data_IF_908226323051
#
_entry.id   IF_908226323051
#
_cell.length_a   1.000
_cell.length_b   1.000
_cell.length_c   1.000
_cell.angle_alpha   90.00
_cell.angle_beta   90.00
_cell.angle_gamma   90.00
#
_symmetry.space_group_name_H-M   'P 1'
#
loop_
_entity.id
_entity.type
_entity.pdbx_description
1 polymer ?
#
# COMPACT_ATOMS: atom_id res chain seq x y z
N UNK A 1 23.51 7.73 8.92
CA UNK A 1 22.39 8.48 9.05
C UNK A 1 23.00 9.90 10.03
N UNK A 2 22.61 11.42 9.72
CA UNK A 2 23.13 12.47 10.58
C UNK A 2 21.60 13.08 10.99
N UNK A 3 21.65 13.72 12.16
CA UNK A 3 20.81 14.25 12.87
C UNK A 3 20.92 15.43 13.38
N UNK A 4 20.07 16.43 13.08
CA UNK A 4 20.79 17.61 13.36
C UNK A 4 19.50 18.82 14.15
N UNK A 5 19.11 19.86 14.54
CA UNK A 5 18.21 20.88 14.86
C UNK A 5 18.60 22.35 14.54
N UNK A 6 17.47 23.01 14.19
CA UNK A 6 17.87 24.41 14.06
C UNK A 6 16.85 25.26 14.12
N UNK A 7 16.58 25.59 15.85
CA UNK A 7 15.34 26.38 15.70
C UNK A 7 14.61 25.80 16.10
N UNK A 8 12.99 25.46 15.28
CA UNK A 8 12.01 24.94 14.89
C UNK A 8 11.57 23.47 14.14
N UNK A 9 13.17 23.65 13.31
CA UNK A 9 13.31 22.57 12.08
C UNK A 9 14.14 21.28 12.71
N UNK A 10 13.70 20.27 12.82
CA UNK A 10 14.24 19.29 12.79
C UNK A 10 15.01 18.36 11.95
N UNK A 11 16.24 18.14 11.33
CA UNK A 11 16.77 17.46 10.08
C UNK A 11 16.85 16.22 10.38
N UNK A 12 16.81 14.90 9.51
CA UNK A 12 17.56 13.91 9.58
C UNK A 12 17.99 12.96 7.70
N UNK A 13 19.21 12.94 7.83
CA UNK A 13 20.01 12.91 6.39
C UNK A 13 20.48 11.60 6.67
N UNK A 14 19.98 10.50 5.84
CA UNK A 14 20.66 8.92 5.72
C UNK A 14 21.48 8.85 4.62
N UNK A 15 21.87 7.85 4.00
CA UNK A 15 22.50 7.32 3.08
C UNK A 15 22.71 5.99 3.69
N UNK A 16 22.62 4.92 2.58
CA UNK A 16 22.30 4.21 2.52
C UNK A 16 23.41 3.11 1.76
N UNK A 17 23.65 2.13 1.46
CA UNK A 17 23.92 0.87 0.14
C UNK A 17 23.60 -0.38 0.10
N UNK A 18 22.67 -0.60 -0.39
CA UNK A 18 22.24 -2.26 -0.47
C UNK A 18 23.38 -3.22 -1.24
N UNK A 19 23.50 -4.16 -1.22
CA UNK A 19 23.78 -5.07 -2.42
C UNK A 19 22.95 -6.64 -2.50
N UNK A 20 22.11 -6.80 -3.49
CA UNK A 20 21.44 -7.72 -3.69
C UNK A 20 22.02 -8.55 -4.53
N UNK A 21 22.35 -10.01 -4.16
CA UNK A 21 23.19 -10.94 -4.50
C UNK A 21 22.36 -12.33 -4.60
N UNK A 22 22.13 -12.85 -5.87
CA UNK A 22 21.61 -13.73 -5.78
C UNK A 22 22.62 -15.18 -6.48
N UNK A 23 22.62 -16.07 -6.54
CA UNK A 23 23.00 -17.72 -6.62
C UNK A 23 22.61 -18.66 -7.33
N UNK A 24 22.12 -19.45 -8.36
CA UNK A 24 21.81 -20.69 -8.46
C UNK A 24 22.58 -21.77 -8.79
N UNK A 25 22.46 -22.56 -8.62
CA UNK A 25 23.48 -23.49 -8.93
C UNK A 25 23.34 -24.05 -10.14
N UNK A 26 24.42 -24.01 -11.30
CA UNK A 26 24.41 -24.08 -12.94
C UNK A 26 24.48 -22.64 -13.27
N UNK A 27 23.91 -21.85 -12.81
CA UNK A 27 23.70 -20.79 -13.47
C UNK A 27 24.39 -19.08 -13.49
N UNK A 28 24.74 -18.19 -13.93
CA UNK A 28 25.40 -16.89 -13.84
C UNK A 28 24.25 -16.49 -12.33
N UNK A 29 25.22 -15.55 -11.74
CA UNK A 29 24.99 -14.82 -10.47
C UNK A 29 24.53 -13.17 -10.67
N UNK A 30 23.84 -13.20 -10.19
CA UNK A 30 22.57 -11.85 -10.02
C UNK A 30 23.77 -10.86 -9.16
N UNK A 31 23.82 -9.92 -9.38
CA UNK A 31 24.43 -8.84 -8.41
C UNK A 31 24.08 -7.36 -8.70
N UNK A 32 23.93 -6.68 -7.69
CA UNK A 32 23.33 -5.52 -7.95
C UNK A 32 23.31 -4.15 -6.89
N UNK A 33 24.19 -3.19 -6.63
CA UNK A 33 24.22 -2.14 -5.77
C UNK A 33 23.96 -0.91 -5.71
N UNK A 34 22.87 -0.39 -4.53
CA UNK A 34 21.91 0.31 -5.07
C UNK A 34 22.37 1.86 -3.81
N UNK A 35 22.55 2.64 -4.18
CA UNK A 35 22.30 4.02 -2.96
C UNK A 35 21.58 4.40 -2.42
N UNK A 36 21.27 4.15 -1.44
CA UNK A 36 19.80 4.62 -0.81
C UNK A 36 19.81 5.99 0.06
N UNK A 37 19.88 7.05 -0.70
CA UNK A 37 19.35 8.06 0.27
C UNK A 37 18.17 8.78 1.00
N UNK A 38 18.37 9.45 2.04
CA UNK A 38 17.01 9.11 2.97
C UNK A 38 16.98 10.87 3.75
N UNK A 39 16.07 11.78 3.32
CA UNK A 39 15.94 13.08 3.65
C UNK A 39 14.75 12.95 4.36
N UNK A 40 14.75 13.70 6.04
CA UNK A 40 13.42 13.80 6.90
C UNK A 40 13.67 15.11 7.16
N UNK A 41 12.67 16.28 7.21
CA UNK A 41 12.32 17.24 7.72
C UNK A 41 11.07 17.82 8.27
N UNK A 42 11.32 18.05 9.79
CA UNK A 42 10.05 17.82 10.65
C UNK A 42 10.37 19.23 11.14
N UNK A 43 9.30 20.46 10.88
CA UNK A 43 8.68 21.85 11.13
C UNK A 43 7.92 22.17 12.37
N UNK A 44 8.30 22.27 13.62
CA UNK A 44 7.68 22.30 14.47
C UNK A 44 6.67 23.89 14.50
N UNK A 45 5.23 23.73 13.50
CA UNK A 45 4.38 25.36 14.32
C UNK A 45 3.99 25.45 15.25
N UNK A 46 3.18 26.88 15.37
CA UNK A 46 2.53 26.99 16.38
C UNK A 46 1.43 26.24 16.64
N UNK A 47 0.69 25.93 18.13
CA UNK A 47 -0.72 25.60 18.25
C UNK A 47 -0.67 24.43 17.99
N UNK A 48 0.68 23.49 18.38
CA UNK A 48 0.39 22.02 18.43
C UNK A 48 0.35 21.53 16.99
N UNK A 49 1.36 22.00 16.05
CA UNK A 49 1.13 21.37 14.98
C UNK A 49 2.44 21.55 14.37
N UNK A 50 2.86 20.71 13.20
CA UNK A 50 4.22 20.90 12.43
C UNK A 50 3.65 19.96 10.72
N UNK A 51 4.82 20.44 10.10
CA UNK A 51 4.99 20.32 8.56
C UNK A 51 6.01 18.87 8.77
N UNK A 52 5.55 17.71 8.02
CA UNK A 52 7.15 17.44 7.90
C UNK A 52 7.34 16.17 6.69
N UNK A 53 8.17 16.96 6.04
CA UNK A 53 8.31 15.79 4.68
C UNK A 53 9.64 15.14 4.73
N UNK A 54 9.45 13.42 4.14
CA UNK A 54 10.00 12.76 3.60
C UNK A 54 10.38 12.46 2.19
N UNK A 55 11.63 12.40 1.91
CA UNK A 55 11.70 12.03 0.51
C UNK A 55 13.07 10.76 0.82
N UNK A 56 13.19 9.25 -0.10
CA UNK A 56 13.89 8.59 -0.15
C UNK A 56 13.54 7.56 -1.46
N UNK A 57 15.58 7.35 -1.56
CA UNK A 57 15.18 6.30 -2.85
C UNK A 57 15.39 4.61 -2.33
N UNK A 58 15.05 3.93 -2.61
CA UNK A 58 15.49 2.32 -2.28
C UNK A 58 15.10 1.73 -3.74
N UNK A 59 16.24 0.65 -3.35
CA UNK A 59 16.33 -0.41 -4.72
C UNK A 59 15.29 -1.37 -4.62
N UNK A 60 14.78 -2.01 -5.51
CA UNK A 60 14.12 -3.13 -6.09
C UNK A 60 14.68 -3.95 -6.90
N UNK A 61 15.17 -5.55 -6.29
CA UNK A 61 15.71 -6.40 -7.09
C UNK A 61 14.67 -7.93 -7.62
N UNK A 62 14.96 -8.26 -8.41
CA UNK A 62 13.92 -9.41 -9.02
C UNK A 62 13.96 -10.72 -7.86
N UNK A 63 13.10 -10.85 -8.16
CA UNK A 63 13.08 -12.66 -6.87
C UNK A 63 14.05 -13.60 -7.82
N UNK A 64 14.36 -14.31 -6.74
CA UNK A 64 15.01 -15.81 -7.87
C UNK A 64 13.56 -16.32 -8.68
N UNK A 65 12.30 -16.31 -8.42
CA UNK A 65 11.52 -16.87 -9.38
C UNK A 65 11.25 -15.55 -10.78
N UNK A 66 11.32 -14.87 -10.26
CA UNK A 66 11.06 -13.53 -11.58
C UNK A 66 12.23 -13.91 -12.57
N UNK A 67 12.99 -14.30 -11.67
CA UNK A 67 14.60 -14.73 -12.71
C UNK A 67 14.91 -16.22 -13.45
N UNK A 68 13.70 -17.06 -12.85
CA UNK A 68 13.91 -18.35 -13.33
C UNK A 68 13.32 -18.65 -14.33
N UNK A 69 13.86 -19.11 -15.58
CA UNK A 69 13.62 -19.55 -16.78
C UNK A 69 12.79 -20.73 -17.07
N UNK A 70 12.26 -21.47 -16.06
CA UNK A 70 11.61 -22.85 -15.88
C UNK A 70 10.22 -22.62 -16.29
N UNK A 71 10.02 -23.33 -17.10
CA UNK A 71 8.39 -23.03 -18.20
C UNK A 71 7.36 -23.69 -16.65
N UNK A 72 6.21 -23.09 -16.08
CA UNK A 72 5.31 -23.60 -15.47
C UNK A 72 3.81 -23.97 -16.06
N UNK A 73 3.33 -24.72 -16.34
CA UNK A 73 2.26 -25.10 -17.26
C UNK A 73 0.59 -24.42 -15.84
N UNK A 74 0.18 -23.53 -16.63
CA UNK A 74 -0.80 -22.96 -15.87
C UNK A 74 -2.09 -23.64 -15.63
N UNK A 75 -2.17 -23.88 -17.10
CA UNK A 75 -3.33 -24.45 -17.62
C UNK A 75 -3.38 -24.81 -19.40
N UNK A 76 -3.97 -25.41 -20.05
CA UNK A 76 -3.64 -25.76 -21.58
C UNK A 76 -3.71 -25.11 -22.34
N UNK A 77 -4.14 -23.70 -22.13
CA UNK A 77 -3.59 -22.55 -22.59
C UNK A 77 -2.73 -20.98 -22.54
N UNK A 78 -2.33 -21.48 -21.09
CA UNK A 78 -1.57 -20.62 -20.00
C UNK A 78 0.25 -20.92 -19.30
N UNK A 79 0.78 -20.95 -20.08
CA UNK A 79 2.09 -20.77 -19.22
C UNK A 79 2.29 -19.53 -18.84
N UNK A 80 3.40 -20.10 -17.00
CA UNK A 80 4.13 -18.77 -16.53
C UNK A 80 5.80 -18.90 -16.51
N UNK A 81 6.62 -18.35 -16.81
CA UNK A 81 8.19 -18.14 -16.90
C UNK A 81 8.71 -17.01 -16.71
N UNK A 82 10.03 -17.16 -15.65
CA UNK A 82 10.91 -15.65 -15.54
C UNK A 82 11.36 -15.04 -16.52
N UNK A 83 12.05 -13.79 -16.57
CA UNK A 83 13.37 -13.39 -17.23
C UNK A 83 14.56 -12.98 -16.93
N UNK A 84 15.28 -14.07 -16.92
CA UNK A 84 16.59 -13.73 -16.59
C UNK A 84 16.88 -12.74 -16.80
N UNK A 85 16.87 -11.84 -17.61
CA UNK A 85 17.27 -10.31 -18.18
C UNK A 85 17.17 -9.38 -17.43
N UNK A 86 15.68 -9.89 -16.25
CA UNK A 86 15.55 -8.47 -15.43
C UNK A 86 16.56 -8.02 -14.53
N UNK A 87 16.23 -6.45 -14.71
CA UNK A 87 17.43 -5.52 -13.92
C UNK A 87 16.29 -4.87 -12.82
N UNK A 88 17.26 -5.02 -11.50
CA UNK A 88 17.09 -4.04 -10.78
C UNK A 88 16.41 -2.80 -10.99
N UNK A 89 15.74 -1.83 -10.45
CA UNK A 89 15.38 -0.46 -10.12
C UNK A 89 14.97 0.14 -9.23
N UNK A 90 14.87 1.39 -9.40
CA UNK A 90 14.80 2.34 -8.53
C UNK A 90 13.91 2.75 -7.67
N UNK A 91 13.21 2.71 -6.54
CA UNK A 91 11.73 3.38 -6.10
C UNK A 91 12.20 4.39 -5.41
N UNK A 92 11.49 6.11 -5.74
CA UNK A 92 11.47 7.16 -5.71
C UNK A 92 9.91 7.17 -4.89
N UNK A 93 10.34 7.72 -3.39
CA UNK A 93 9.11 8.53 -2.84
C UNK A 93 9.22 9.48 -2.25
N UNK A 94 8.15 10.56 -2.24
CA UNK A 94 8.60 11.70 -1.13
C UNK A 94 7.02 11.75 -0.60
N UNK A 95 6.77 12.21 0.56
CA UNK A 95 5.86 12.49 1.35
C UNK A 95 5.70 13.86 2.24
N UNK A 96 4.33 14.51 2.24
CA UNK A 96 4.45 15.83 2.97
C UNK A 96 3.10 15.80 3.90
N UNK A 97 3.13 15.75 5.25
CA UNK A 97 2.66 15.88 6.58
C UNK A 97 2.13 16.78 7.09
N UNK A 98 1.04 17.15 7.17
CA UNK A 98 0.58 18.85 7.67
C UNK A 98 -0.23 17.86 9.31
N UNK A 99 0.01 18.56 10.46
CA UNK A 99 -1.03 17.47 11.61
C UNK A 99 -1.03 18.66 12.31
N UNK A 100 -1.81 18.71 13.18
CA UNK A 100 -2.70 19.61 13.99
C UNK A 100 -3.60 19.32 14.80
N UNK A 101 -3.42 19.33 16.49
CA UNK A 101 -4.38 19.01 17.73
C UNK A 101 -4.46 20.25 18.39
N UNK A 102 -6.28 20.41 18.71
CA UNK A 102 -6.04 21.22 19.59
C UNK A 102 -7.48 20.09 20.65
N UNK A 103 -7.00 20.20 21.77
CA UNK A 103 -7.76 19.64 22.52
C UNK A 103 -8.43 18.52 22.30
N UNK A 104 -9.63 17.81 21.99
CA UNK A 104 -10.28 17.18 21.55
C UNK A 104 -10.47 16.62 19.81
N UNK A 105 -9.85 17.59 19.56
CA UNK A 105 -9.76 17.86 17.81
C UNK A 105 -7.98 17.32 17.15
N UNK A 106 -7.88 16.21 16.43
CA UNK A 106 -6.80 16.34 15.82
C UNK A 106 -7.19 16.23 14.38
N UNK A 107 -6.48 16.78 13.62
CA UNK A 107 -6.14 16.46 11.97
C UNK A 107 -4.71 16.28 11.57
N UNK A 108 -4.95 15.39 10.63
CA UNK A 108 -4.00 14.94 9.96
C UNK A 108 -4.53 14.72 8.70
N UNK A 109 -3.00 16.07 7.47
CA UNK A 109 -3.27 15.69 6.00
C UNK A 109 -1.96 15.52 5.46
N UNK A 110 -2.25 14.76 4.95
CA UNK A 110 -0.75 13.60 3.98
C UNK A 110 -0.53 13.71 2.41
N UNK A 111 0.37 13.95 1.81
CA UNK A 111 -0.34 13.34 0.46
C UNK A 111 1.65 12.92 -0.05
N UNK A 112 1.37 12.12 -0.64
CA UNK A 112 2.69 11.31 -1.11
C UNK A 112 2.69 10.85 -2.92
N UNK A 113 3.81 10.67 -2.99
CA UNK A 113 4.03 10.67 -4.50
C UNK A 113 5.23 9.23 -4.50
N UNK A 114 5.01 8.87 -5.21
CA UNK A 114 6.12 7.28 -5.78
C UNK A 114 6.08 7.20 -7.46
N UNK A 115 7.16 6.71 -7.71
CA UNK A 115 7.72 6.92 -8.83
C UNK A 115 8.69 5.40 -8.96
N UNK A 116 8.44 4.99 -9.98
CA UNK A 116 9.10 3.34 -9.83
C UNK A 116 9.79 3.44 -11.46
N UNK A 117 10.44 3.91 -12.34
CA UNK A 117 11.36 3.94 -13.00
C UNK A 117 11.69 2.64 -13.50
N UNK A 118 11.37 1.46 -14.64
CA UNK A 118 11.51 0.43 -15.40
C UNK A 118 10.87 -0.80 -13.98
N UNK A 119 10.21 -0.41 -13.56
CA UNK A 119 9.56 -1.50 -12.90
C UNK A 119 9.25 -2.24 -12.90
N UNK A 120 9.57 -3.56 -12.61
CA UNK A 120 9.06 -4.90 -13.15
C UNK A 120 7.65 -5.42 -12.88
N UNK A 121 7.26 -5.55 -13.67
CA UNK A 121 5.43 -6.01 -13.46
C UNK A 121 5.18 -7.16 -14.61
N UNK A 122 4.53 -8.19 -14.58
CA UNK A 122 3.37 -8.63 -14.97
C UNK A 122 3.73 -8.34 -16.37
N UNK A 123 3.70 -9.27 -17.84
CA UNK A 123 3.69 -9.06 -18.90
C UNK A 123 2.93 -10.66 -19.74
N UNK A 124 1.91 -10.50 -20.08
CA UNK A 124 1.06 -11.30 -21.03
C UNK A 124 1.72 -11.19 -22.68
N UNK A 125 1.65 -12.24 -22.85
CA UNK A 125 2.00 -11.95 -24.36
C UNK A 125 1.56 -13.51 -25.30
N UNK A 126 1.50 -13.20 -26.50
CA UNK A 126 0.64 -14.81 -27.21
C UNK A 126 2.00 -15.48 -27.74
N UNK A 127 2.36 -16.72 -27.71
CA UNK A 127 3.29 -17.32 -28.46
C UNK A 127 2.75 -18.66 -28.70
N UNK A 128 2.07 -18.38 -30.42
CA UNK A 128 1.50 -19.43 -31.09
C UNK A 128 0.58 -19.47 -31.00
N UNK A 129 -0.66 -20.92 -29.91
CA UNK A 129 -1.40 -21.11 -29.24
C UNK A 129 -1.60 -20.54 -27.66
N UNK A 130 -0.69 -20.06 -27.31
CA UNK A 130 -0.25 -20.20 -25.67
C UNK A 130 -0.25 -19.06 -25.28
N UNK A 131 -0.61 -19.04 -24.01
CA UNK A 131 -0.36 -17.03 -23.44
C UNK A 131 0.59 -17.57 -22.73
N UNK A 132 2.07 -16.37 -22.79
CA UNK A 132 2.58 -16.52 -21.75
C UNK A 132 2.55 -15.43 -20.92
N UNK A 133 2.68 -15.87 -19.55
CA UNK A 133 3.22 -14.74 -18.57
C UNK A 133 4.46 -14.97 -17.63
N UNK A 134 4.98 -13.58 -18.15
CA UNK A 134 6.16 -13.30 -17.68
C UNK A 134 6.25 -11.75 -17.25
N UNK A 135 7.41 -11.50 -16.83
CA UNK A 135 8.05 -10.47 -16.02
C UNK A 135 8.63 -9.47 -16.78
N UNK A 136 8.72 -8.40 -16.74
CA UNK A 136 10.05 -7.61 -17.65
C UNK A 136 9.47 -6.21 -16.79
N UNK A 137 10.82 -5.62 -16.99
CA UNK A 137 11.13 -3.94 -16.87
C UNK A 137 10.51 -3.38 -17.48
N UNK A 138 9.46 -2.51 -17.01
CA UNK A 138 8.42 -2.04 -17.76
C UNK A 138 8.33 -0.09 -17.65
N UNK A 139 8.05 0.72 -18.61
CA UNK A 139 8.57 1.69 -18.45
C UNK A 139 8.51 2.65 -17.27
N UNK A 140 7.30 2.58 -16.23
CA UNK A 140 7.23 3.33 -15.26
C UNK A 140 6.16 2.74 -14.21
N UNK A 141 6.02 3.09 -12.73
CA UNK A 141 4.56 2.64 -12.28
C UNK A 141 4.46 4.34 -11.07
N UNK A 142 3.74 5.26 -11.17
CA UNK A 142 3.29 6.24 -10.61
C UNK A 142 2.14 5.78 -9.87
N UNK A 143 2.65 6.20 -8.16
CA UNK A 143 1.16 6.70 -7.28
C UNK A 143 1.16 7.84 -6.81
N UNK A 144 0.33 8.58 -6.93
CA UNK A 144 -0.16 9.84 -6.41
C UNK A 144 -1.26 9.83 -5.13
N UNK A 145 -0.99 9.77 -3.97
CA UNK A 145 -1.78 9.72 -3.03
C UNK A 145 -1.81 11.17 -2.24
N UNK A 146 -3.41 10.79 -1.76
CA UNK A 146 -3.60 12.04 -0.68
C UNK A 146 -4.53 11.56 0.05
N UNK A 147 -4.62 12.07 1.25
CA UNK A 147 -5.29 11.30 2.43
C UNK A 147 -5.77 13.05 3.57
N UNK A 148 -6.84 12.39 4.00
CA UNK A 148 -7.12 13.35 5.16
C UNK A 148 -7.73 12.76 6.67
N UNK A 149 -7.35 12.24 7.44
CA UNK A 149 -7.46 11.52 8.67
C UNK A 149 -8.35 13.01 9.59
N UNK A 150 -8.94 12.94 10.49
CA UNK A 150 -10.34 13.82 11.47
C UNK A 150 -10.40 12.76 12.47
N UNK A 151 -9.92 13.46 13.84
CA UNK A 151 -10.19 12.89 15.07
C UNK A 151 -10.75 13.55 15.87
N UNK A 152 -12.05 13.17 16.38
CA UNK A 152 -13.00 13.96 17.70
C UNK A 152 -12.91 13.41 19.15
N UNK A 153 -12.81 13.49 20.02
CA UNK A 153 -12.56 12.91 21.31
C UNK A 153 -11.39 12.71 22.14
N UNK A 154 -11.13 11.75 23.28
CA UNK A 154 -12.34 11.73 23.93
C UNK A 154 -13.69 12.70 24.67
N UNK A 155 -14.64 12.42 23.94
CA UNK A 155 -15.91 13.37 24.38
C UNK A 155 -16.23 12.47 26.00
N UNK A 156 -16.31 13.48 27.23
CA UNK A 156 -16.16 13.76 28.15
C UNK A 156 -15.71 11.68 28.66
N UNK A 157 -14.64 11.35 28.40
CA UNK A 157 -14.04 10.55 28.16
C UNK A 157 -14.89 8.96 27.94
N UNK A 158 -15.86 9.43 27.32
CA UNK A 158 -16.52 8.38 26.52
C UNK A 158 -16.69 8.20 25.23
N UNK A 159 -16.64 8.86 24.48
CA UNK A 159 -16.89 8.64 23.16
C UNK A 159 -15.57 9.58 22.16
N UNK A 160 -15.47 8.64 21.34
CA UNK A 160 -14.31 9.16 20.00
C UNK A 160 -14.81 8.28 18.86
N UNK A 161 -14.76 9.74 17.76
CA UNK A 161 -14.50 9.49 16.74
C UNK A 161 -13.37 9.70 16.12
N UNK A 162 -13.40 8.81 14.61
CA UNK A 162 -11.98 8.75 14.05
C UNK A 162 -12.57 8.31 12.55
N UNK A 163 -12.22 9.70 11.31
CA UNK A 163 -12.36 9.87 10.01
C UNK A 163 -11.77 9.33 9.22
N UNK A 164 -10.87 8.44 8.56
CA UNK A 164 -10.20 8.90 7.32
C UNK A 164 -10.35 8.82 5.43
N UNK A 165 -10.45 9.83 4.85
CA UNK A 165 -10.55 9.65 3.84
C UNK A 165 -9.55 10.16 2.59
N UNK A 166 -9.58 9.66 1.78
CA UNK A 166 -8.45 9.39 1.03
C UNK A 166 -8.28 8.60 -0.75
N UNK A 167 -7.55 9.39 -1.16
CA UNK A 167 -7.53 9.02 -2.92
C UNK A 167 -5.75 8.68 -3.48
N UNK A 168 -6.09 7.77 -3.80
CA UNK A 168 -4.97 7.08 -5.01
C UNK A 168 -5.13 7.03 -6.71
N UNK A 169 -4.17 7.76 -7.19
CA UNK A 169 -4.29 7.92 -8.41
C UNK A 169 -2.99 6.74 -8.92
N UNK A 170 -3.27 5.72 -9.47
CA UNK A 170 -2.20 5.29 -10.34
C UNK A 170 -1.90 5.69 -11.76
N UNK A 171 -1.20 5.04 -11.97
CA UNK A 171 -0.51 5.04 -13.22
C UNK A 171 0.43 4.36 -13.66
N UNK A 172 0.69 3.62 -14.59
CA UNK A 172 1.18 2.20 -15.00
C UNK A 172 1.66 1.98 -16.47
N UNK A 173 2.72 2.35 -16.56
CA UNK A 173 3.19 2.68 -18.26
C UNK A 173 4.41 0.99 -19.12
N UNK A 174 3.55 0.21 -19.45
CA UNK A 174 4.15 -0.72 -19.79
C UNK A 174 5.17 -0.78 -20.95
N UNK A 175 5.56 -1.71 -21.55
CA UNK A 175 6.35 -1.38 -22.88
C UNK A 175 5.28 -1.32 -24.11
N UNK A 176 3.88 -2.12 -23.73
CA UNK A 176 2.85 -2.04 -24.85
C UNK A 176 1.51 -1.78 -24.07
N UNK A 177 0.93 -0.94 -23.01
CA UNK A 177 0.04 -0.60 -22.49
C UNK A 177 0.40 0.79 -21.67
N UNK A 178 -0.56 1.03 -21.56
CA UNK A 178 -0.52 2.28 -20.74
C UNK A 178 -1.80 2.27 -19.67
N UNK A 179 -2.15 2.38 -18.62
CA UNK A 179 -3.33 2.32 -17.96
C UNK A 179 -3.65 3.39 -16.82
N UNK A 180 -4.29 4.11 -16.42
CA UNK A 180 -4.76 4.90 -15.09
C UNK A 180 -5.56 4.21 -14.04
N UNK A 181 -5.64 4.27 -12.89
CA UNK A 181 -6.65 3.79 -12.18
C UNK A 181 -6.98 5.11 -10.84
N UNK A 182 -8.15 5.33 -10.74
CA UNK A 182 -8.13 6.11 -9.21
C UNK A 182 -8.98 5.08 -8.12
N UNK A 183 -8.39 5.13 -7.06
CA UNK A 183 -9.29 5.08 -5.81
C UNK A 183 -9.60 5.58 -4.56
N UNK A 184 -11.07 5.92 -4.60
CA UNK A 184 -11.48 6.72 -2.92
C UNK A 184 -11.58 5.47 -2.30
N UNK A 185 -11.12 6.01 -1.23
CA UNK A 185 -11.60 5.20 0.35
C UNK A 185 -11.81 5.83 1.29
N UNK A 186 -12.60 5.31 2.25
CA UNK A 186 -12.70 5.64 3.01
C UNK A 186 -12.69 4.75 4.64
N UNK A 187 -11.98 5.52 6.02
CA UNK A 187 -12.36 4.50 6.94
C UNK A 187 -12.92 5.22 8.36
N UNK A 188 -14.06 4.65 8.73
CA UNK A 188 -14.45 5.38 10.08
C UNK A 188 -14.40 4.26 11.25
N UNK A 189 -14.48 4.99 12.15
CA UNK A 189 -14.16 4.31 14.15
C UNK A 189 -14.98 5.29 14.83
N UNK A 190 -15.31 4.51 15.22
CA UNK A 190 -16.54 5.09 16.50
C UNK A 190 -16.22 3.96 17.80
N UNK A 191 -15.75 4.49 18.91
CA UNK A 191 -15.28 4.26 20.01
C UNK A 191 -16.33 4.50 21.33
N UNK A 192 -17.17 3.93 21.81
CA UNK A 192 -17.80 4.75 23.44
C UNK A 192 -17.67 3.87 24.32
N UNK A 193 -17.51 4.45 25.91
CA UNK A 193 -17.09 3.77 26.83
C UNK A 193 -18.05 4.68 27.69
N UNK A 194 -18.28 3.24 28.62
CA UNK A 194 -19.41 3.59 29.63
C UNK A 194 -19.21 2.76 30.85
N UNK A 195 -19.00 2.86 31.56
CA UNK A 195 -18.37 2.26 33.28
C UNK A 195 -17.81 1.03 32.48
N UNK A 196 -18.69 -0.07 32.92
CA UNK A 196 -17.96 -1.55 32.40
C UNK A 196 -18.25 -1.54 31.02
N UNK A 197 -18.75 -1.36 30.21
CA UNK A 197 -19.22 -1.28 28.55
C UNK A 197 -17.99 -0.57 27.76
N UNK A 198 -17.82 -1.21 26.61
CA UNK A 198 -17.73 -0.66 25.59
C UNK A 198 -17.85 -1.01 24.99
N UNK A 199 -17.97 -0.17 23.37
CA UNK A 199 -18.28 -0.51 22.10
C UNK A 199 -17.28 0.22 21.40
N UNK A 200 -16.83 -0.96 19.95
CA UNK A 200 -16.22 -0.57 19.24
C UNK A 200 -16.86 -0.53 17.66
N UNK A 201 -16.86 0.20 16.99
CA UNK A 201 -17.14 0.18 15.25
C UNK A 201 -16.36 0.81 14.87
N UNK A 202 -15.70 -0.58 13.54
CA UNK A 202 -14.81 0.39 12.50
C UNK A 202 -15.27 -0.42 11.22
N UNK A 203 -15.22 0.77 10.16
CA UNK A 203 -15.40 0.85 8.68
C UNK A 203 -14.34 0.92 8.00
N UNK A 204 -13.94 -0.11 6.69
CA UNK A 204 -13.16 0.39 6.05
C UNK A 204 -14.02 -0.01 4.41
N UNK A 205 -13.69 0.97 3.85
CA UNK A 205 -14.25 0.96 2.35
C UNK A 205 -13.25 0.80 1.35
N UNK A 206 -13.39 -0.13 0.19
CA UNK A 206 -12.51 0.47 -1.55
C UNK A 206 -11.28 0.48 -1.28
N UNK A 207 -10.65 -0.69 -0.76
CA UNK A 207 -9.28 -0.86 -0.59
C UNK A 207 -8.56 -1.46 -1.39
N UNK A 208 -8.39 -0.67 -2.78
CA UNK A 208 -8.04 -1.08 -4.03
C UNK A 208 -6.35 -0.97 -4.74
N UNK A 209 -5.67 -1.69 -5.09
CA UNK A 209 -4.33 -1.55 -5.18
C UNK A 209 -4.17 -2.02 -6.76
N UNK A 210 -3.68 -1.30 -7.53
CA UNK A 210 -3.13 -1.63 -9.19
C UNK A 210 -1.73 -1.57 -9.36
N UNK A 211 -1.40 -2.51 -9.89
CA UNK A 211 -0.04 -2.78 -10.38
C UNK A 211 0.25 -3.62 -11.42
N UNK A 212 1.06 -3.18 -12.56
CA UNK A 212 1.00 -3.54 -13.78
C UNK A 212 -0.34 -3.27 -14.60
N UNK A 213 -0.95 -4.38 -15.00
CA UNK A 213 -2.38 -4.73 -15.24
C UNK A 213 -3.10 -5.18 -14.85
N UNK A 214 -2.83 -5.35 -13.50
CA UNK A 214 -4.05 -6.12 -12.42
C UNK A 214 -4.71 -4.61 -11.13
N UNK A 215 -5.64 -4.89 -10.89
CA UNK A 215 -6.51 -4.14 -10.02
C UNK A 215 -6.83 -5.95 -8.96
N UNK A 216 -6.55 -4.86 -7.71
CA UNK A 216 -6.43 -6.11 -6.52
C UNK A 216 -7.15 -5.46 -5.48
N UNK A 217 -8.17 -6.11 -4.26
CA UNK A 217 -8.94 -5.23 -3.58
C UNK A 217 -10.66 -5.44 -3.50
N UNK A 218 -11.11 -4.82 -3.54
CA UNK A 218 -12.72 -4.54 -3.82
C UNK A 218 -13.22 -5.29 -2.23
N UNK A 219 -12.44 -5.22 -0.66
CA UNK A 219 -12.86 -5.20 0.46
C UNK A 219 -13.29 -4.28 0.78
N UNK A 220 -14.96 -4.66 1.28
CA UNK A 220 -15.19 -3.55 3.04
C UNK A 220 -15.58 -4.53 3.98
N UNK A 221 -14.79 -3.69 4.60
CA UNK A 221 -14.66 -4.34 6.54
C UNK A 221 -15.51 -3.84 7.11
N UNK A 222 -16.45 -4.49 7.75
CA UNK A 222 -16.99 -3.85 8.87
C UNK A 222 -16.84 -4.74 10.41
N UNK A 223 -16.66 -3.79 11.05
CA UNK A 223 -16.38 -4.74 12.70
C UNK A 223 -16.82 -4.29 13.49
N UNK A 224 -17.53 -5.07 14.49
CA UNK A 224 -18.67 -4.23 15.45
C UNK A 224 -18.37 -5.22 16.66
N UNK A 225 -17.67 -4.56 17.85
CA UNK A 225 -17.62 -5.64 18.95
C UNK A 225 -17.91 -4.84 19.98
N UNK A 226 -18.58 -5.54 21.31
CA UNK A 226 -19.18 -5.32 22.28
C UNK A 226 -18.31 -5.82 23.33
N UNK A 227 -17.62 -4.69 24.37
CA UNK A 227 -17.44 -5.91 25.64
C UNK A 227 -17.84 -5.43 27.02
N UNK A 228 -17.49 -6.48 27.60
CA UNK A 228 -18.24 -5.78 29.36
C UNK A 228 -17.11 -6.41 30.16
N UNK A 229 -16.46 -5.43 30.69
CA UNK A 229 -15.30 -5.95 31.61
C UNK A 229 -15.62 -5.50 33.31
N UNK A 230 -15.76 -6.94 34.50
CA UNK A 230 -15.78 -6.20 35.35
C UNK A 230 -14.48 -7.09 36.42
N UNK A 231 -13.84 -6.32 37.23
CA UNK A 231 -12.93 -6.69 37.94
C UNK A 231 -11.69 -7.39 36.75
N UNK A 232 -11.57 -8.63 36.71
CA UNK A 232 -10.31 -9.71 36.22
C UNK A 232 -11.30 -10.20 35.22
N UNK A 233 -12.50 -10.05 34.84
CA UNK A 233 -13.69 -10.47 34.31
C UNK A 233 -13.54 -9.97 32.27
N UNK A 234 -13.01 -10.02 31.30
CA UNK A 234 -13.44 -9.44 30.10
C UNK A 234 -14.18 -10.08 29.37
N UNK A 235 -16.03 -10.20 29.38
CA UNK A 235 -16.51 -10.97 28.19
C UNK A 235 -16.50 -10.05 27.02
N UNK A 236 -16.55 -10.72 25.35
CA UNK A 236 -16.68 -9.52 24.39
C UNK A 236 -17.82 -10.60 23.42
N UNK A 237 -18.49 -9.72 22.74
CA UNK A 237 -18.98 -10.13 21.58
C UNK A 237 -18.92 -9.19 20.37
N UNK A 238 -18.99 -10.09 19.53
CA UNK A 238 -18.18 -9.27 18.13
C UNK A 238 -18.82 -9.83 16.94
N UNK A 239 -19.38 -9.43 15.96
CA UNK A 239 -20.28 -9.43 14.94
C UNK A 239 -18.60 -8.36 13.57
N UNK A 240 -18.70 -9.70 12.33
CA UNK A 240 -17.76 -9.18 11.51
C UNK A 240 -18.69 -8.81 10.33
N UNK A 241 -18.95 -7.92 9.47
CA UNK A 241 -19.88 -7.45 8.45
C UNK A 241 -21.67 -7.32 8.50
N UNK A 242 -21.62 -6.83 9.67
CA UNK A 242 -22.88 -7.00 10.21
C UNK A 242 -23.88 -5.83 9.41
N UNK A 243 -23.15 -4.83 8.48
CA UNK A 243 -24.55 -3.50 7.63
C UNK A 243 -24.22 -4.40 6.45
N UNK A 244 -23.46 -5.56 6.11
CA UNK A 244 -23.43 -5.50 4.65
C UNK A 244 -23.26 -7.23 4.55
N UNK A 245 -24.05 -7.20 3.57
CA UNK A 245 -24.66 -8.54 2.84
C UNK A 245 -23.59 -9.59 2.27
N UNK A 246 -22.59 -9.00 1.81
CA UNK A 246 -21.48 -10.16 0.94
C UNK A 246 -20.24 -9.56 1.15
N UNK A 247 -19.38 -10.09 2.12
CA UNK A 247 -17.64 -9.66 1.76
C UNK A 247 -17.45 -10.27 0.54
N UNK A 248 -16.47 -9.42 -0.31
CA UNK A 248 -16.11 -9.66 -1.50
C UNK A 248 -14.49 -9.23 -1.92
N UNK A 249 -14.05 -9.99 -2.56
CA UNK A 249 -12.38 -9.74 -2.47
C UNK A 249 -12.58 -9.72 -4.33
N UNK A 250 -11.74 -8.85 -4.85
CA UNK A 250 -11.54 -8.88 -6.59
C UNK A 250 -10.41 -8.65 -6.73
N UNK A 251 -9.62 -9.50 -8.11
CA UNK A 251 -8.87 -9.21 -9.01
C UNK A 251 -9.29 -8.99 -10.25
N UNK A 252 -8.98 -8.25 -10.97
CA UNK A 252 -9.15 -7.72 -11.89
C UNK A 252 -8.02 -7.74 -12.94
N UNK A 253 -7.64 -8.56 -14.36
CA UNK A 253 -6.52 -7.84 -15.02
C UNK A 253 -7.13 -7.50 -16.42
N UNK A 254 -6.33 -6.30 -17.02
CA UNK A 254 -6.71 -5.04 -17.66
C UNK A 254 -5.77 -5.73 -19.16
N UNK A 255 -5.30 -6.68 -19.29
CA UNK A 255 -4.24 -7.33 -20.19
C UNK A 255 -5.13 -7.60 -21.52
N UNK A 256 -4.91 -7.22 -22.97
CA UNK A 256 -5.45 -7.39 -24.02
C UNK A 256 -5.95 -8.75 -24.66
N UNK A 257 -4.55 -9.99 -23.93
CA UNK A 257 -4.60 -11.14 -24.29
C UNK A 257 -5.75 -12.06 -23.45
N UNK A 258 -5.04 -11.97 -22.23
CA UNK A 258 -5.89 -12.39 -20.71
C UNK A 258 -6.42 -11.32 -19.85
N UNK A 259 -7.54 -11.24 -20.55
CA UNK A 259 -8.38 -10.12 -19.19
C UNK A 259 -9.23 -10.65 -18.76
N UNK A 260 -9.28 -10.80 -17.48
CA UNK A 260 -10.48 -11.21 -16.83
C UNK A 260 -10.78 -10.48 -15.40
N UNK A 261 -12.13 -10.71 -14.66
CA UNK A 261 -12.42 -10.20 -13.66
C UNK A 261 -12.98 -11.68 -12.53
N UNK A 262 -12.21 -12.14 -11.60
CA UNK A 262 -12.30 -12.96 -10.21
C UNK A 262 -12.99 -12.05 -8.73
N UNK A 263 -14.15 -12.52 -8.89
CA UNK A 263 -14.75 -12.15 -7.78
C UNK A 263 -14.94 -13.59 -6.74
N UNK A 264 -14.06 -13.42 -5.39
CA UNK A 264 -14.47 -14.18 -4.18
C UNK A 264 -15.80 -13.89 -3.34
N UNK A 265 -16.91 -14.57 -3.01
CA UNK A 265 -17.91 -13.92 -1.97
C UNK A 265 -17.27 -14.90 -1.01
N UNK A 266 -17.85 -14.22 0.10
CA UNK A 266 -17.90 -15.02 1.18
C UNK A 266 -19.04 -14.68 2.30
N UNK A 267 -19.79 -16.03 2.35
CA UNK A 267 -21.37 -15.30 2.87
C UNK A 267 -21.29 -15.73 4.47
#
# INVERSE_FOLDING_TARGET
>A
EYRGKVKKLDYRLGVGVTRSYYKQSGDDSYENYSFNPRLVLHYTLPGNSFVRWKSDISNASPSLGDLSAVEQIVDSLQIRRGNPNLKAYLRYHTELTYEWQKGIFYSNLWGAYDYQPNAIMDEKYQDGDKIVQTWDNQKDWQKLSGRLTLRVGPIKDMLQFSFTGGVNHYMSHGNTYSHTYTNWYCNAEASFNYKQFSLYWQMNTNWNNFWGETLSGGENIQVLVMYYTHKNLRVGLGAFNPFTDNYKQQTENWNKYASYKKTNYVK
#
